data_IF_025984392376
#
_entry.id   IF_025984392376
#
_cell.length_a   1.000
_cell.length_b   1.000
_cell.length_c   1.000
_cell.angle_alpha   90.00
_cell.angle_beta   90.00
_cell.angle_gamma   90.00
#
_symmetry.space_group_name_H-M   'P 1'
#
loop_
_entity.id
_entity.type
_entity.pdbx_description
1 polymer ?
#
# COMPACT_ATOMS: atom_id res chain seq x y z
N UNK A 1 -48.44 -10.88 -14.00
CA UNK A 1 -47.95 -9.70 -14.43
C UNK A 1 -47.66 -9.37 -12.85
N UNK A 2 -48.09 -8.53 -12.11
CA UNK A 2 -47.74 -7.88 -10.91
C UNK A 2 -47.17 -8.75 -9.85
N UNK A 3 -47.46 -9.81 -9.27
CA UNK A 3 -46.61 -10.94 -8.36
C UNK A 3 -44.88 -10.77 -9.03
N UNK A 4 -44.90 -11.05 -9.59
CA UNK A 4 -43.17 -11.13 -10.33
C UNK A 4 -42.35 -9.79 -9.69
N UNK A 5 -43.26 -8.69 -10.28
CA UNK A 5 -42.56 -7.21 -9.90
C UNK A 5 -42.32 -7.28 -8.54
N UNK A 6 -43.20 -7.26 -7.51
CA UNK A 6 -43.20 -7.27 -6.01
C UNK A 6 -41.98 -8.42 -5.90
N UNK A 7 -41.64 -9.74 -6.12
CA UNK A 7 -41.08 -10.58 -5.53
C UNK A 7 -39.15 -10.22 -5.96
N UNK A 8 -38.89 -9.68 -7.25
CA UNK A 8 -37.79 -9.15 -8.05
C UNK A 8 -37.55 -7.79 -7.33
N UNK A 9 -38.65 -6.57 -6.41
CA UNK A 9 -38.46 -5.73 -5.27
C UNK A 9 -37.71 -6.51 -4.49
N UNK A 10 -38.48 -7.63 -3.72
CA UNK A 10 -37.67 -7.95 -2.69
C UNK A 10 -36.65 -8.34 -2.61
N UNK A 11 -36.16 -9.04 -3.46
CA UNK A 11 -34.98 -9.73 -3.64
C UNK A 11 -33.77 -8.60 -4.28
N UNK A 12 -34.29 -7.43 -4.35
CA UNK A 12 -33.50 -6.45 -5.04
C UNK A 12 -32.74 -5.97 -3.91
N UNK A 13 -33.83 -5.36 -2.74
CA UNK A 13 -33.78 -5.06 -1.39
C UNK A 13 -33.45 -6.07 -0.55
N UNK A 14 -33.54 -7.10 -0.53
CA UNK A 14 -32.91 -7.93 0.71
C UNK A 14 -30.99 -8.09 0.02
N UNK A 15 -31.16 -8.61 -1.14
CA UNK A 15 -29.50 -8.89 -1.59
C UNK A 15 -29.04 -7.90 -1.77
N UNK A 16 -29.34 -6.70 -1.71
CA UNK A 16 -28.86 -5.38 -2.08
C UNK A 16 -27.83 -5.62 -3.18
N UNK A 17 -28.09 -4.90 -3.99
CA UNK A 17 -27.10 -5.16 -5.15
C UNK A 17 -26.05 -5.01 -5.08
N UNK A 18 -24.96 -5.95 -4.63
CA UNK A 18 -23.60 -6.03 -4.97
C UNK A 18 -22.72 -4.90 -5.90
N UNK A 19 -22.65 -3.34 -6.09
CA UNK A 19 -22.54 -3.14 -6.63
C UNK A 19 -20.58 -3.17 -6.65
N UNK A 20 -20.50 -3.63 -7.69
CA UNK A 20 -18.49 -3.82 -8.41
C UNK A 20 -17.82 -2.91 -7.91
N UNK A 21 -17.24 -2.69 -6.77
CA UNK A 21 -16.26 -1.74 -5.89
C UNK A 21 -15.35 -1.40 -6.99
N UNK A 22 -15.06 0.25 -6.68
CA UNK A 22 -13.74 0.39 -7.85
C UNK A 22 -12.10 -0.24 -6.89
N UNK A 23 -11.89 -0.22 -8.10
CA UNK A 23 -10.46 -0.90 -7.78
C UNK A 23 -9.42 -0.16 -6.83
N UNK A 24 -8.86 -0.54 -5.71
CA UNK A 24 -7.66 0.11 -4.84
C UNK A 24 -6.44 -0.24 -5.86
N UNK A 25 -5.63 1.00 -5.56
CA UNK A 25 -4.62 1.07 -6.57
C UNK A 25 -3.28 1.06 -5.44
N UNK A 26 -2.62 0.43 -5.11
CA UNK A 26 -1.43 0.88 -4.50
C UNK A 26 -0.13 0.92 -5.49
N UNK A 27 0.24 1.86 -5.15
CA UNK A 27 1.91 1.93 -5.90
C UNK A 27 3.00 1.73 -4.71
N UNK A 28 4.17 0.93 -5.12
CA UNK A 28 5.73 0.88 -4.58
C UNK A 28 6.48 1.51 -5.46
N UNK A 29 6.72 2.70 -5.08
CA UNK A 29 8.05 3.55 -6.08
C UNK A 29 9.14 2.97 -4.96
N UNK A 30 10.18 2.65 -6.11
CA UNK A 30 11.91 3.13 -5.17
C UNK A 30 12.31 3.94 -5.65
N UNK A 31 12.42 5.36 -4.87
CA UNK A 31 13.47 6.23 -5.62
C UNK A 31 15.08 6.43 -5.19
N UNK A 32 15.54 4.96 -4.63
CA UNK A 32 16.55 4.99 -3.76
C UNK A 32 18.01 4.49 -5.11
N UNK A 33 17.57 4.56 -6.43
CA UNK A 33 18.67 4.41 -7.19
C UNK A 33 18.86 2.83 -7.27
N UNK A 34 20.50 2.96 -7.91
CA UNK A 34 20.64 1.81 -8.79
C UNK A 34 20.92 0.46 -7.73
N UNK A 35 20.33 0.37 -6.50
CA UNK A 35 20.44 -0.52 -5.39
C UNK A 35 19.73 -1.55 -5.74
N UNK A 36 19.88 -2.97 -5.17
CA UNK A 36 18.86 -3.91 -5.17
C UNK A 36 17.68 -3.65 -3.85
N UNK A 37 16.12 -3.88 -4.07
CA UNK A 37 15.32 -3.23 -3.32
C UNK A 37 14.47 -4.92 -3.73
N UNK A 38 14.10 -5.22 -2.68
CA UNK A 38 13.54 -6.69 -2.40
C UNK A 38 12.09 -6.37 -1.38
N UNK A 39 10.81 -6.58 -1.88
CA UNK A 39 9.77 -6.16 -1.33
C UNK A 39 9.15 -7.62 -0.81
N UNK A 40 9.56 -7.62 0.38
CA UNK A 40 8.81 -9.23 1.09
C UNK A 40 7.67 -8.04 1.88
N UNK A 41 7.02 -8.92 3.05
CA UNK A 41 6.33 -8.29 3.55
C UNK A 41 6.96 -7.25 4.73
N UNK A 42 8.14 -7.32 4.54
CA UNK A 42 9.13 -6.71 5.24
C UNK A 42 9.91 -6.04 4.23
N UNK A 43 10.17 -4.39 4.53
CA UNK A 43 10.76 -3.74 3.25
C UNK A 43 12.38 -3.49 3.71
N UNK A 44 13.41 -4.17 2.61
CA UNK A 44 14.72 -4.28 3.13
C UNK A 44 15.12 -3.43 1.79
N UNK A 45 16.52 -2.81 2.29
CA UNK A 45 17.23 -1.34 1.36
C UNK A 45 18.51 -2.18 2.17
N UNK A 46 19.78 -1.97 1.16
CA UNK A 46 20.93 -2.45 1.21
C UNK A 46 21.70 -1.17 0.63
N UNK A 47 22.78 -0.75 1.48
CA UNK A 47 23.29 0.51 1.25
C UNK A 47 24.53 -0.53 0.23
N UNK A 48 25.18 0.67 -0.34
CA UNK A 48 26.54 0.18 -0.92
C UNK A 48 27.55 -0.40 -0.24
N UNK A 49 28.40 -1.22 -0.81
CA UNK A 49 29.83 -1.60 0.10
C UNK A 49 30.67 -0.69 0.52
N UNK A 50 30.81 -0.21 1.33
CA UNK A 50 31.89 0.53 1.82
C UNK A 50 33.39 -0.01 1.66
N UNK A 51 34.09 0.58 0.93
CA UNK A 51 35.37 -0.58 0.18
C UNK A 51 36.57 -0.83 1.36
N UNK A 52 36.27 0.20 2.63
CA UNK A 52 36.88 0.21 3.83
C UNK A 52 36.24 -0.98 4.88
N UNK A 53 35.05 -1.20 4.45
CA UNK A 53 33.96 -2.23 5.68
C UNK A 53 33.93 -3.12 4.44
N UNK A 54 34.07 -4.23 4.17
CA UNK A 54 33.38 -5.05 3.62
C UNK A 54 31.87 -5.43 4.33
N UNK A 55 31.44 -4.79 5.36
CA UNK A 55 30.42 -5.32 6.20
C UNK A 55 29.04 -4.55 5.38
N UNK A 56 28.31 -5.41 4.76
CA UNK A 56 26.72 -4.98 3.88
C UNK A 56 26.09 -3.82 5.30
N UNK A 57 25.41 -2.27 5.13
CA UNK A 57 24.77 -2.46 5.50
C UNK A 57 23.17 -2.28 5.44
N UNK A 58 22.20 -2.79 6.29
CA UNK A 58 21.24 -3.25 5.65
C UNK A 58 20.45 -2.55 6.66
N UNK A 59 19.14 -1.71 5.95
CA UNK A 59 18.20 -1.47 6.58
C UNK A 59 16.77 -2.29 6.30
N UNK A 60 15.58 -1.92 7.75
CA UNK A 60 14.45 -2.53 7.36
C UNK A 60 13.38 -2.05 7.85
N UNK A 61 12.48 -2.20 7.59
CA UNK A 61 11.50 -2.01 8.30
C UNK A 61 10.34 -3.20 8.04
N UNK A 62 9.73 -3.53 9.61
CA UNK A 62 8.78 -4.40 9.47
C UNK A 62 7.21 -4.58 9.13
N UNK A 63 6.51 -5.09 8.35
CA UNK A 63 5.03 -4.77 8.14
C UNK A 63 4.88 -3.69 7.84
N UNK A 64 4.86 -3.81 6.24
CA UNK A 64 4.20 -1.81 5.83
C UNK A 64 3.11 -2.38 5.35
N UNK A 65 2.08 -1.58 6.25
CA UNK A 65 0.39 -1.91 6.29
C UNK A 65 -0.32 -0.90 4.94
N UNK A 66 -0.09 -1.35 3.69
CA UNK A 66 -0.88 -0.58 2.31
C UNK A 66 -1.72 -0.66 3.09
N UNK A 67 -3.12 -1.67 3.22
CA UNK A 67 -4.13 -1.48 4.24
C UNK A 67 -5.18 -2.00 4.88
N UNK A 68 -5.42 -1.56 5.84
CA UNK A 68 -6.33 -2.28 6.84
C UNK A 68 -7.35 -3.14 6.37
N UNK A 69 -8.06 -4.28 6.95
CA UNK A 69 -8.86 -5.09 6.62
C UNK A 69 -9.42 -4.00 8.17
N UNK A 70 -11.04 -4.24 7.62
CA UNK A 70 -11.94 -3.42 8.45
C UNK A 70 -13.36 -3.10 7.82
N UNK A 71 -14.34 -2.85 8.62
CA UNK A 71 -16.06 -3.08 7.75
C UNK A 71 -16.65 -1.78 7.32
N UNK A 72 -16.61 -1.09 8.11
CA UNK A 72 -16.96 0.39 7.57
C UNK A 72 -16.79 0.93 6.79
N UNK A 73 -17.65 1.46 5.19
CA UNK A 73 -17.61 2.65 4.61
C UNK A 73 -16.51 2.70 4.06
N UNK A 74 -16.38 3.17 2.71
CA UNK A 74 -15.49 3.91 1.77
C UNK A 74 -14.04 2.72 1.59
N UNK A 75 -13.92 1.79 1.45
CA UNK A 75 -12.52 1.07 0.68
C UNK A 75 -12.47 1.22 -0.70
N UNK A 76 -13.55 1.58 -1.22
CA UNK A 76 -13.36 1.40 -3.07
C UNK A 76 -12.33 2.80 -3.53
N UNK A 77 -12.40 2.29 -4.45
CA UNK A 77 -11.28 3.58 -5.54
C UNK A 77 -9.85 4.16 -4.11
N UNK A 78 -9.71 3.75 -3.52
CA UNK A 78 -8.61 4.04 -2.62
C UNK A 78 -7.11 3.80 -3.13
N UNK A 79 -6.24 5.15 -3.04
CA UNK A 79 -5.07 5.48 -3.75
C UNK A 79 -4.20 5.43 -2.71
N UNK A 80 -3.23 4.54 -2.18
CA UNK A 80 -2.00 4.82 -1.45
C UNK A 80 -0.42 4.40 -2.31
N UNK A 81 0.01 5.62 -1.81
CA UNK A 81 1.58 5.15 -2.83
C UNK A 81 2.78 5.55 -1.50
N UNK A 82 3.42 4.06 -1.48
CA UNK A 82 4.11 3.91 -0.73
C UNK A 82 5.99 4.47 -1.49
N UNK A 83 6.83 5.21 -1.20
CA UNK A 83 8.46 5.80 -1.71
C UNK A 83 9.41 5.20 -1.16
N UNK A 84 9.99 4.70 -1.20
CA UNK A 84 11.24 4.22 -0.69
C UNK A 84 12.33 5.03 -0.94
N UNK A 85 12.93 5.81 -0.13
CA UNK A 85 13.74 6.98 -0.40
C UNK A 85 14.79 6.58 0.77
N UNK A 86 16.00 7.50 0.40
CA UNK A 86 17.60 7.20 0.84
C UNK A 86 17.29 7.46 3.02
N UNK A 87 16.61 8.80 2.71
CA UNK A 87 16.21 9.06 4.78
C UNK A 87 15.31 8.33 4.99
N UNK A 88 14.06 8.01 4.16
CA UNK A 88 13.21 6.95 4.87
C UNK A 88 11.84 6.53 3.97
N UNK A 89 10.43 6.27 3.89
CA UNK A 89 9.81 5.71 4.08
C UNK A 89 8.47 6.60 3.73
N UNK A 90 8.08 7.13 2.13
CA UNK A 90 7.24 8.05 1.99
C UNK A 90 6.02 7.89 1.91
N UNK A 91 4.92 8.08 2.37
CA UNK A 91 3.61 7.66 1.64
C UNK A 91 2.88 8.81 1.43
N UNK A 92 1.96 8.76 0.67
CA UNK A 92 0.16 9.84 -0.11
C UNK A 92 -0.74 8.91 -0.31
N UNK A 93 -1.71 9.40 0.05
CA UNK A 93 -3.02 9.23 -0.07
C UNK A 93 -3.89 9.74 -1.59
N UNK A 94 -2.76 10.95 -2.14
CA UNK A 94 -3.81 11.42 -3.39
C UNK A 94 -2.84 11.48 -4.76
N UNK A 95 -2.76 11.20 -5.51
CA UNK A 95 -1.40 11.69 -6.42
C UNK A 95 -1.10 12.73 -7.04
N UNK A 96 -1.89 13.39 -6.73
CA UNK A 96 -2.12 14.89 -6.92
C UNK A 96 -1.45 16.13 -5.87
N UNK A 97 -1.00 15.27 -4.65
CA UNK A 97 -0.18 15.76 -3.07
C UNK A 97 1.54 15.19 -3.30
N UNK A 98 2.16 15.94 -2.98
CA UNK A 98 3.51 15.68 -2.15
C UNK A 98 3.57 14.74 -1.28
N UNK A 99 4.61 13.36 -1.61
CA UNK A 99 4.90 12.48 -0.97
C UNK A 99 5.45 13.00 0.55
N UNK A 100 4.61 12.53 1.35
CA UNK A 100 4.45 13.27 2.88
C UNK A 100 5.80 11.74 3.56
N UNK A 101 6.90 12.24 4.58
CA UNK A 101 7.90 11.51 5.22
C UNK A 101 7.14 10.94 5.70
N UNK A 102 6.99 9.53 5.78
CA UNK A 102 6.26 8.36 7.06
C UNK A 102 6.85 7.89 8.04
N UNK A 103 7.43 7.14 7.77
CA UNK A 103 8.88 6.15 8.22
C UNK A 103 9.97 6.77 8.42
N UNK A 104 10.93 6.17 9.43
CA UNK A 104 12.06 6.66 9.29
C UNK A 104 12.72 5.19 9.21
N UNK A 105 14.01 4.86 8.27
CA UNK A 105 14.86 3.27 8.63
C UNK A 105 15.45 2.98 9.84
N UNK A 106 14.88 1.71 10.09
CA UNK A 106 15.63 1.16 11.43
C UNK A 106 16.58 0.40 10.72
N UNK A 107 18.18 0.74 11.62
CA UNK A 107 19.32 -0.38 11.10
C UNK A 107 19.02 -1.55 11.63
N UNK A 108 19.53 -2.86 10.62
CA UNK A 108 19.73 -4.03 11.32
C UNK A 108 21.24 -4.18 11.74
N UNK A 109 21.63 -3.94 12.72
CA UNK A 109 22.80 -4.46 13.39
C UNK A 109 23.35 -6.00 13.30
#
# INVERSE_FOLDING_TARGET
MNNFIVFLFVIAICFGLSEACAESRVVFTNEIGKERTRYDCNVFYQLPVDPNNPRPRIKQYHDLIAFRAGTRSSKCGQYREWCARHDGIYFRRNPNKPLGHSLSWNTID
#
